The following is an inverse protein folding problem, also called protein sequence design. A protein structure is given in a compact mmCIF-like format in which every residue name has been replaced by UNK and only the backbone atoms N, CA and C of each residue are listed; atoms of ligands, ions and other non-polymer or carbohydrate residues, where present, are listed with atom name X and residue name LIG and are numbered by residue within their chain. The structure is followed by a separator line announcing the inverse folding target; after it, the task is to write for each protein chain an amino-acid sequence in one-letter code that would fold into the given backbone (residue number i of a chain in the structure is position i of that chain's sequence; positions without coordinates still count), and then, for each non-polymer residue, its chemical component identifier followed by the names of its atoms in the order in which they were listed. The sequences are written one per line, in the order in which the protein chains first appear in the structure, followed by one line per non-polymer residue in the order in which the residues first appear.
data_IF_732683546438
#
_entry.id   IF_732683546438
#
_cell.length_a   1.000
_cell.length_b   1.000
_cell.length_c   1.000
_cell.angle_alpha   90.00
_cell.angle_beta   90.00
_cell.angle_gamma   90.00
#
_symmetry.space_group_name_H-M   'P 1'
#
loop_
_entity.id
_entity.type
_entity.pdbx_description
1 polymer ?
#
# COMPACT_ATOMS: atom_id res chain seq x y z
N UNK A 1 -24.88 -43.32 12.25
CA UNK A 1 -25.45 -42.29 12.53
C UNK A 1 -24.33 -41.50 12.30
N UNK A 2 -23.98 -40.68 11.45
CA UNK A 2 -23.10 -39.85 10.89
C UNK A 2 -23.63 -38.47 10.92
N UNK A 3 -23.06 -37.63 11.48
CA UNK A 3 -23.58 -36.18 11.88
C UNK A 3 -22.91 -35.55 10.99
N UNK A 4 -23.75 -34.39 10.34
CA UNK A 4 -23.19 -34.14 8.72
C UNK A 4 -22.78 -32.98 8.73
N UNK A 5 -21.26 -32.04 8.75
CA UNK A 5 -20.89 -30.85 8.87
C UNK A 5 -21.53 -30.28 7.24
N UNK A 6 -22.54 -29.25 7.69
CA UNK A 6 -22.76 -28.42 6.52
C UNK A 6 -21.73 -27.16 6.10
N UNK A 7 -21.32 -26.98 5.58
CA UNK A 7 -20.04 -26.03 5.04
C UNK A 7 -20.66 -24.62 4.84
N UNK A 8 -20.60 -23.73 5.59
CA UNK A 8 -21.25 -22.37 5.67
C UNK A 8 -20.60 -21.89 4.50
N UNK A 9 -21.25 -21.80 3.01
CA UNK A 9 -20.72 -20.98 2.67
C UNK A 9 -20.25 -19.13 3.05
N UNK A 10 -19.39 -18.46 3.34
CA UNK A 10 -19.12 -17.21 3.77
C UNK A 10 -19.93 -16.47 2.33
N UNK A 11 -20.82 -16.11 2.50
CA UNK A 11 -21.49 -15.35 1.51
C UNK A 11 -21.32 -14.09 1.62
N UNK A 12 -20.05 -13.40 1.02
CA UNK A 12 -19.48 -11.91 0.96
C UNK A 12 -20.98 -11.30 0.75
N UNK A 13 -21.37 -9.77 2.04
CA UNK A 13 -21.95 -9.18 1.58
C UNK A 13 -21.66 -8.24 0.71
N UNK A 14 -23.01 -7.81 -0.29
CA UNK A 14 -22.57 -6.78 -0.98
C UNK A 14 -21.94 -5.83 -0.89
N UNK A 15 -20.99 -5.25 -1.65
CA UNK A 15 -20.30 -4.01 -1.21
C UNK A 15 -20.86 -2.90 -1.28
N UNK A 16 -21.53 -1.88 -0.55
CA UNK A 16 -22.75 -0.76 -0.66
C UNK A 16 -22.14 0.10 -1.78
N UNK A 17 -22.52 0.65 -2.55
CA UNK A 17 -22.13 1.78 -3.53
C UNK A 17 -23.05 3.16 -2.60
N UNK A 18 -21.81 3.68 -1.90
CA UNK A 18 -21.79 5.06 -1.05
C UNK A 18 -22.44 5.97 -2.30
N UNK A 19 -23.02 6.91 -2.06
CA UNK A 19 -23.76 8.36 -2.50
C UNK A 19 -21.92 9.33 -2.38
N UNK A 20 -22.11 9.64 -3.25
CA UNK A 20 -20.52 10.69 -3.29
C UNK A 20 -20.87 12.03 -1.99
N UNK A 21 -22.18 12.04 -1.13
CA UNK A 21 -22.34 12.37 -0.04
C UNK A 21 -21.94 11.52 1.16
N UNK A 22 -22.18 10.31 0.91
CA UNK A 22 -21.24 9.39 1.91
C UNK A 22 -20.11 9.38 2.07
N UNK A 23 -19.46 9.22 0.90
CA UNK A 23 -18.07 9.28 0.95
C UNK A 23 -17.64 10.27 1.40
N UNK A 24 -18.08 11.50 0.93
CA UNK A 24 -17.23 12.45 1.95
C UNK A 24 -17.44 12.72 2.93
N UNK A 25 -18.86 12.14 3.42
CA UNK A 25 -18.69 12.61 5.30
C UNK A 25 -17.83 11.21 5.98
N UNK A 26 -17.48 10.24 5.22
CA UNK A 26 -16.40 9.42 5.58
C UNK A 26 -15.18 9.78 5.51
N UNK A 27 -14.79 10.59 4.48
CA UNK A 27 -13.24 11.21 4.20
C UNK A 27 -13.31 12.23 5.51
N UNK A 28 -13.91 13.03 5.52
CA UNK A 28 -13.94 13.58 6.75
C UNK A 28 -13.68 13.31 7.66
N UNK A 29 -14.48 12.10 8.24
CA UNK A 29 -14.66 11.44 9.40
C UNK A 29 -12.95 10.86 9.70
N UNK A 30 -12.24 10.10 8.23
CA UNK A 30 -11.18 9.77 8.43
C UNK A 30 -10.06 10.85 8.62
N UNK A 31 -9.89 12.00 8.10
CA UNK A 31 -9.24 13.12 8.47
C UNK A 31 -9.25 13.39 9.80
N UNK A 32 -10.48 13.52 10.51
CA UNK A 32 -10.81 13.48 11.58
C UNK A 32 -10.24 12.44 12.95
N UNK A 33 -9.99 11.39 12.45
CA UNK A 33 -8.81 10.24 13.09
C UNK A 33 -7.49 10.23 13.13
N UNK A 34 -7.50 10.85 11.35
CA UNK A 34 -5.64 10.63 11.57
C UNK A 34 -4.88 12.19 12.12
N UNK A 35 -5.84 12.79 12.68
CA UNK A 35 -5.53 13.97 13.51
C UNK A 35 -5.58 13.88 14.82
N UNK A 36 -6.30 13.03 14.95
CA UNK A 36 -5.99 12.37 16.54
C UNK A 36 -5.04 11.01 16.93
N UNK A 37 -4.97 10.65 15.78
CA UNK A 37 -3.61 9.23 15.65
C UNK A 37 -2.86 10.09 15.60
N UNK A 38 -2.41 11.29 15.06
CA UNK A 38 -1.05 12.13 15.30
C UNK A 38 -0.53 12.64 16.24
N UNK A 39 -2.04 12.84 17.27
CA UNK A 39 -1.73 13.39 19.07
C UNK A 39 -1.11 12.06 19.71
N UNK A 40 -1.08 10.73 19.12
CA UNK A 40 -0.50 9.45 19.50
C UNK A 40 0.81 9.03 19.28
N UNK A 41 1.45 9.95 19.01
CA UNK A 41 3.20 9.38 18.68
C UNK A 41 3.22 8.92 17.44
N UNK A 42 2.61 9.36 16.04
CA UNK A 42 2.74 8.63 14.74
C UNK A 42 2.41 7.21 14.69
N UNK A 43 1.72 6.40 15.93
CA UNK A 43 2.12 5.12 15.99
C UNK A 43 0.69 4.16 14.75
N UNK A 44 -0.33 5.25 14.59
CA UNK A 44 -0.97 5.03 13.33
C UNK A 44 -1.20 5.11 11.97
N UNK A 45 -1.14 4.27 10.83
CA UNK A 45 -2.12 5.05 9.87
C UNK A 45 -3.48 4.92 9.46
N UNK A 46 -4.29 5.59 9.16
CA UNK A 46 -5.67 6.41 8.87
C UNK A 46 -5.86 5.99 7.45
N UNK A 47 -6.14 4.77 7.31
CA UNK A 47 -6.55 4.89 5.87
C UNK A 47 -8.11 4.61 4.88
N UNK A 48 -8.79 4.79 4.01
CA UNK A 48 -9.71 4.39 3.70
C UNK A 48 -10.00 3.16 2.59
N UNK A 49 -10.45 2.26 2.94
CA UNK A 49 -10.80 1.56 1.63
C UNK A 49 -12.33 0.94 1.68
N UNK A 50 -13.11 1.01 0.40
CA UNK A 50 -14.21 0.59 -0.52
C UNK A 50 -15.07 0.73 1.13
N UNK A 51 -15.07 2.04 1.54
CA UNK A 51 -16.23 2.72 2.66
C UNK A 51 -16.02 1.98 4.33
N UNK A 52 -14.13 1.82 4.26
CA UNK A 52 -14.21 1.61 5.32
C UNK A 52 -13.07 2.36 6.05
N UNK A 53 -12.83 2.75 7.07
CA UNK A 53 -11.79 3.25 7.78
C UNK A 53 -11.02 2.43 8.66
N UNK A 54 -9.50 1.77 7.79
CA UNK A 54 -8.82 1.23 8.90
C UNK A 54 -7.81 2.07 9.56
N UNK A 55 -8.06 2.01 10.80
CA UNK A 55 -7.01 2.42 11.67
C UNK A 55 -5.33 1.09 11.54
N UNK A 56 -4.49 1.47 11.40
CA UNK A 56 -3.20 0.47 11.10
C UNK A 56 -2.29 0.69 12.25
N UNK A 57 -1.72 -0.07 12.97
CA UNK A 57 -0.85 0.41 14.47
C UNK A 57 0.44 0.38 13.38
N UNK A 58 0.98 1.04 13.38
CA UNK A 58 2.59 1.03 12.69
C UNK A 58 3.34 0.52 13.74
N UNK A 59 4.19 -0.55 13.41
CA UNK A 59 5.27 -0.52 14.54
C UNK A 59 6.78 -0.55 13.53
N UNK A 60 7.04 0.64 14.22
CA UNK A 60 8.37 1.65 13.97
C UNK A 60 9.61 0.69 14.31
N UNK A 61 10.01 -0.45 13.49
CA UNK A 61 10.98 -1.27 13.74
C UNK A 61 12.14 -0.71 12.98
N UNK A 62 13.33 -0.55 13.70
CA UNK A 62 14.59 -0.33 12.63
C UNK A 62 15.19 -0.83 11.42
N UNK A 63 14.76 -2.43 11.66
CA UNK A 63 14.60 -3.19 9.78
C UNK A 63 13.66 -2.52 8.66
N UNK A 64 12.66 -2.66 9.26
CA UNK A 64 11.61 -2.07 8.56
C UNK A 64 12.19 -0.45 7.35
N UNK A 65 12.16 0.74 8.76
CA UNK A 65 12.84 1.86 8.61
C UNK A 65 14.07 1.96 7.62
N UNK A 66 15.00 1.19 7.92
CA UNK A 66 16.20 0.67 7.13
C UNK A 66 16.18 0.20 5.79
N UNK A 67 14.84 -0.50 5.72
CA UNK A 67 14.07 -1.00 4.38
C UNK A 67 13.81 0.10 3.03
N UNK A 68 12.56 0.76 4.05
CA UNK A 68 12.39 1.79 3.03
C UNK A 68 13.46 2.73 3.24
N UNK A 69 13.81 3.37 3.96
CA UNK A 69 15.16 4.00 3.27
C UNK A 69 16.46 3.69 2.36
N UNK A 70 16.36 2.58 2.22
CA UNK A 70 17.31 1.63 0.97
C UNK A 70 16.69 1.66 -0.02
N UNK A 71 15.44 1.39 -0.24
CA UNK A 71 14.84 1.20 -1.44
C UNK A 71 14.71 2.46 -1.99
N UNK A 72 14.05 3.88 -1.22
CA UNK A 72 14.28 5.23 -1.52
C UNK A 72 15.53 5.60 -2.42
N UNK A 73 16.69 5.09 -1.42
CA UNK A 73 17.91 5.28 -2.10
C UNK A 73 18.22 5.03 -3.20
N UNK A 74 17.64 3.68 -3.57
CA UNK A 74 18.28 2.79 -4.79
C UNK A 74 17.51 3.61 -6.17
N UNK A 75 16.10 4.02 -5.44
CA UNK A 75 15.27 4.63 -6.86
C UNK A 75 15.62 6.08 -7.47
N UNK A 76 16.18 6.97 -6.19
CA UNK A 76 16.76 8.20 -6.43
C UNK A 76 18.06 8.14 -7.55
N UNK A 77 18.82 7.47 -6.80
CA UNK A 77 20.24 7.56 -8.17
C UNK A 77 19.79 6.68 -8.85
N UNK A 78 19.07 5.70 -9.22
CA UNK A 78 18.76 5.65 -10.55
C UNK A 78 17.74 6.69 -11.44
N UNK A 79 17.42 7.33 -10.92
CA UNK A 79 16.25 8.78 -11.49
C UNK A 79 16.12 9.59 -10.81
N UNK A 80 17.26 10.83 -11.19
CA UNK A 80 17.25 11.94 -11.05
C UNK A 80 16.31 13.04 -10.75
N UNK A 81 15.32 12.75 -11.73
CA UNK A 81 13.54 13.83 -11.76
C UNK A 81 12.45 13.26 -11.36
N UNK A 82 13.21 12.14 -10.01
CA UNK A 82 11.88 11.40 -8.80
C UNK A 82 12.31 11.91 -7.67
N UNK A 83 11.52 12.04 -6.78
CA UNK A 83 11.25 11.85 -5.98
C UNK A 83 10.67 10.89 -4.78
N UNK A 84 10.88 10.21 -4.01
CA UNK A 84 10.27 9.34 -2.80
C UNK A 84 9.93 10.10 -1.84
N UNK A 85 8.84 9.78 -1.64
CA UNK A 85 8.13 10.12 -0.50
C UNK A 85 8.31 8.88 0.50
N UNK A 86 8.45 9.02 2.00
CA UNK A 86 7.84 8.00 2.40
C UNK A 86 6.76 8.12 3.67
N UNK A 87 5.71 7.43 4.17
CA UNK A 87 4.44 7.38 5.10
C UNK A 87 3.99 8.81 4.72
N UNK A 88 3.55 8.80 3.17
CA UNK A 88 3.12 10.49 3.36
C UNK A 88 1.53 9.85 2.47
N UNK A 89 0.43 10.71 3.28
CA UNK A 89 -0.52 10.48 2.57
C UNK A 89 -0.76 10.84 0.96
N UNK A 90 -1.71 10.11 0.52
CA UNK A 90 -1.97 10.16 -0.73
C UNK A 90 -3.69 9.96 -0.90
N UNK A 91 -4.71 10.50 -1.80
CA UNK A 91 -5.57 10.59 -1.62
C UNK A 91 -6.56 10.68 -2.78
N UNK A 92 -7.41 9.99 -3.61
CA UNK A 92 -8.76 10.19 -4.34
C UNK A 92 -9.90 10.61 -4.00
N UNK A 93 -10.05 12.23 -4.25
CA UNK A 93 -11.59 12.30 -3.66
C UNK A 93 -12.74 12.02 -4.38
N UNK A 94 -12.61 11.32 -5.83
CA UNK A 94 -13.76 10.45 -6.25
C UNK A 94 -13.91 9.14 -5.92
N UNK A 95 -13.01 8.68 -5.74
CA UNK A 95 -13.09 7.23 -5.02
C UNK A 95 -13.49 7.44 -3.35
N UNK A 96 -12.78 8.26 -2.57
CA UNK A 96 -13.29 8.62 -1.13
C UNK A 96 -11.82 7.58 -0.95
N UNK A 97 -10.92 7.16 -1.65
CA UNK A 97 -10.01 6.50 -1.13
C UNK A 97 -8.49 7.31 -0.58
N UNK A 98 -7.89 6.49 0.67
CA UNK A 98 -6.93 7.47 1.39
C UNK A 98 -6.00 6.17 1.56
N UNK A 99 -4.79 6.76 1.41
CA UNK A 99 -3.70 5.40 1.45
C UNK A 99 -2.22 6.37 2.15
N UNK A 100 -1.17 5.66 3.61
CA UNK A 100 0.11 6.05 3.49
C UNK A 100 0.81 4.74 3.17
N UNK A 101 1.62 4.79 1.88
CA UNK A 101 1.98 3.81 1.71
C UNK A 101 3.49 4.04 2.27
N UNK A 102 4.42 3.16 2.66
CA UNK A 102 5.55 3.16 3.11
C UNK A 102 6.30 3.38 2.53
N UNK A 103 6.26 4.09 1.62
CA UNK A 103 7.20 4.51 -0.22
C UNK A 103 6.39 4.74 -1.26
N UNK A 104 6.38 6.11 -1.71
CA UNK A 104 5.67 6.41 -2.93
C UNK A 104 6.72 7.05 -3.74
N UNK A 105 6.57 7.12 -5.35
CA UNK A 105 7.27 8.22 -6.36
C UNK A 105 6.51 8.63 -6.98
N UNK A 106 7.40 9.88 -7.31
CA UNK A 106 6.59 11.04 -7.71
C UNK A 106 7.20 11.47 -9.22
N UNK A 107 7.17 12.23 -10.35
CA UNK A 107 7.98 12.34 -10.89
C UNK A 107 8.28 14.27 -9.75
N UNK A 108 9.69 15.00 -9.76
CA UNK A 108 9.86 15.79 -9.35
C UNK A 108 8.99 17.04 -9.89
N UNK A 109 8.92 17.06 -10.81
CA UNK A 109 8.24 18.37 -11.52
C UNK A 109 6.52 18.17 -11.19
N UNK A 110 6.30 17.55 -11.08
CA UNK A 110 4.58 16.99 -10.85
C UNK A 110 4.34 17.45 -8.82
N UNK A 111 5.39 17.17 -7.99
CA UNK A 111 5.12 17.39 -6.56
C UNK A 111 4.61 19.15 -6.20
N UNK A 112 3.27 19.04 -5.55
CA UNK A 112 2.91 20.08 -4.67
C UNK A 112 3.40 20.26 -3.28
N UNK A 113 4.52 21.12 -3.25
CA UNK A 113 4.92 21.03 -2.01
C UNK A 113 4.27 21.79 -1.05
N UNK A 114 3.11 22.84 -1.67
CA UNK A 114 1.90 23.48 -0.46
C UNK A 114 0.90 22.20 0.00
N UNK A 115 0.68 21.41 -0.86
CA UNK A 115 -0.56 20.41 -0.79
C UNK A 115 0.01 19.42 0.57
N UNK A 116 -1.01 19.31 1.44
CA UNK A 116 -1.46 18.10 2.70
C UNK A 116 -1.59 16.77 2.19
N UNK A 117 -1.93 16.42 1.12
CA UNK A 117 -2.19 15.07 0.43
C UNK A 117 -1.95 14.95 -1.40
N UNK A 118 -0.81 14.30 -1.11
CA UNK A 118 -0.30 13.39 -2.40
C UNK A 118 -1.99 12.80 -3.61
N UNK A 119 -1.44 14.24 -4.76
CA UNK A 119 -2.48 13.65 -5.85
C UNK A 119 -2.29 12.15 -6.61
N UNK A 120 -3.14 11.25 -6.17
CA UNK A 120 -2.90 9.90 -6.66
C UNK A 120 -2.34 9.60 -8.35
N UNK A 121 -2.69 10.73 -8.57
CA UNK A 121 -2.97 10.85 -10.34
C UNK A 121 -1.19 10.76 -10.74
N UNK A 122 -0.38 11.64 -9.80
CA UNK A 122 0.99 11.54 -9.87
C UNK A 122 2.04 10.85 -9.45
N UNK A 123 1.03 9.51 -8.45
CA UNK A 123 1.96 8.10 -8.33
C UNK A 123 2.72 7.33 -9.12
N UNK A 124 3.62 7.36 -9.61
CA UNK A 124 4.32 6.49 -10.10
C UNK A 124 4.49 4.89 -9.97
N UNK A 125 4.61 5.06 -8.77
CA UNK A 125 4.98 3.72 -8.25
C UNK A 125 4.97 3.70 -6.48
N UNK A 126 4.12 2.70 -5.76
CA UNK A 126 4.04 2.60 -4.46
C UNK A 126 5.07 1.28 -4.43
N UNK A 127 5.69 1.35 -2.66
CA UNK A 127 6.22 0.21 -2.59
C UNK A 127 5.58 0.17 -1.08
N UNK A 128 5.38 -1.11 -0.60
CA UNK A 128 5.44 -1.68 0.75
C UNK A 128 6.00 -2.84 1.70
N UNK A 129 6.74 -2.51 2.39
CA UNK A 129 7.40 -3.07 3.47
C UNK A 129 6.60 -3.91 4.56
N UNK A 130 6.10 -5.18 4.41
CA UNK A 130 5.10 -5.81 5.48
C UNK A 130 5.79 -6.07 6.18
N UNK A 131 4.76 -5.67 7.39
CA UNK A 131 5.30 -6.11 8.55
C UNK A 131 4.29 -6.72 9.80
N UNK A 132 4.40 -7.38 10.74
CA UNK A 132 3.38 -8.34 11.44
C UNK A 132 2.20 -7.52 11.81
N UNK A 133 1.83 -6.34 12.01
CA UNK A 133 0.55 -5.84 12.52
C UNK A 133 0.06 -5.85 10.78
N UNK A 134 0.31 -5.71 9.48
CA UNK A 134 0.21 -5.99 8.29
C UNK A 134 -0.42 -7.47 7.77
N UNK A 135 -2.23 -7.22 8.45
CA UNK A 135 -2.86 -8.24 7.92
C UNK A 135 -2.99 -8.34 6.37
N UNK A 136 -2.81 -9.63 5.98
CA UNK A 136 -2.88 -10.18 5.17
C UNK A 136 -4.24 -9.57 4.45
N UNK A 137 -5.23 -9.34 4.60
CA UNK A 137 -6.41 -8.22 4.57
C UNK A 137 -6.26 -6.93 4.00
N UNK A 138 -5.18 -6.29 5.19
CA UNK A 138 -4.26 -4.88 4.60
C UNK A 138 -3.93 -4.97 3.06
N UNK A 139 -2.93 -6.06 2.97
CA UNK A 139 -2.66 -6.10 1.43
C UNK A 139 -3.30 -6.92 0.33
N UNK A 140 -4.10 -7.13 0.60
CA UNK A 140 -5.45 -7.61 -0.42
C UNK A 140 -6.00 -6.51 -0.57
N UNK A 141 -6.81 -5.81 0.56
CA UNK A 141 -7.21 -4.62 0.14
C UNK A 141 -6.61 -3.66 -0.91
N UNK A 142 -5.21 -2.90 -0.69
CA UNK A 142 -4.29 -2.48 -1.04
C UNK A 142 -3.91 -2.24 -2.55
N UNK A 143 -3.80 -3.80 -3.14
CA UNK A 143 -4.43 -4.77 -4.09
C UNK A 143 -5.57 -4.35 -4.96
N UNK A 144 -6.39 -4.28 -4.52
CA UNK A 144 -7.43 -3.48 -5.19
C UNK A 144 -7.90 -2.22 -5.11
N UNK A 145 -6.96 -1.56 -4.28
CA UNK A 145 -7.55 -0.06 -4.24
C UNK A 145 -6.02 0.93 -5.14
N UNK A 146 -5.54 0.22 -5.12
CA UNK A 146 -4.26 0.97 -6.21
C UNK A 146 -4.46 1.08 -7.73
N UNK A 147 -4.60 0.07 -7.76
CA UNK A 147 -5.52 -0.04 -9.66
C UNK A 147 -6.21 1.12 -9.43
N UNK A 148 -7.55 1.37 -8.88
CA UNK A 148 -8.41 2.01 -8.65
C UNK A 148 -8.39 3.72 -8.72
N UNK A 149 -6.85 3.86 -7.82
CA UNK A 149 -6.54 5.22 -7.61
C UNK A 149 -4.86 5.22 -8.49
N UNK A 150 -5.20 4.56 -10.08
CA UNK A 150 -4.35 4.82 -10.89
C UNK A 150 -2.91 4.66 -11.04
N UNK A 151 -2.61 3.76 -10.07
CA UNK A 151 -1.10 3.83 -9.60
C UNK A 151 -0.72 2.57 -10.39
N UNK A 152 0.38 3.13 -11.34
CA UNK A 152 0.73 1.93 -12.75
C UNK A 152 1.76 0.77 -12.01
N UNK A 153 2.51 0.69 -10.79
CA UNK A 153 3.24 0.07 -9.99
C UNK A 153 3.18 -0.27 -9.07
N UNK A 154 3.19 -1.35 -8.44
CA UNK A 154 3.05 -1.70 -6.93
C UNK A 154 3.97 -2.96 -6.45
N UNK A 155 4.54 -2.77 -5.56
CA UNK A 155 5.69 -3.74 -5.28
C UNK A 155 5.61 -3.88 -3.13
N UNK A 156 5.46 -5.72 -3.52
CA UNK A 156 5.34 -5.76 -1.73
C UNK A 156 6.67 -5.96 -1.30
N UNK A 157 7.00 -6.04 -0.55
CA UNK A 157 8.14 -6.66 -0.26
C UNK A 157 8.32 -7.22 1.37
N UNK A 158 8.26 -8.52 1.69
CA UNK A 158 7.90 -9.54 2.93
C UNK A 158 8.93 -10.01 3.08
N UNK A 159 9.84 -9.23 4.28
CA UNK A 159 11.09 -9.81 4.97
C UNK A 159 10.86 -10.20 5.79
N UNK A 160 9.47 -10.85 6.34
CA UNK A 160 9.46 -11.87 7.39
C UNK A 160 10.17 -13.49 6.82
N UNK A 161 10.61 -14.10 7.88
CA UNK A 161 11.70 -14.88 7.79
C UNK A 161 10.89 -16.38 6.76
N UNK A 162 9.84 -16.79 7.16
CA UNK A 162 8.32 -17.21 6.75
C UNK A 162 8.11 -17.31 5.59
N UNK A 163 7.86 -16.28 4.92
CA UNK A 163 7.62 -15.54 3.41
C UNK A 163 9.24 -15.22 2.41
N UNK A 164 9.85 -14.07 2.58
CA UNK A 164 11.12 -14.08 2.30
C UNK A 164 10.61 -13.52 0.34
N UNK A 165 9.89 -13.12 0.51
CA UNK A 165 9.00 -12.65 -0.95
C UNK A 165 9.24 -10.99 -1.62
N UNK A 166 9.38 -10.70 -2.72
CA UNK A 166 9.01 -9.56 -3.45
C UNK A 166 8.07 -10.00 -4.56
N UNK A 167 6.75 -9.37 -4.54
CA UNK A 167 6.12 -9.10 -5.64
C UNK A 167 5.74 -7.97 -5.97
N UNK A 168 5.84 -7.91 -7.84
CA UNK A 168 5.80 -7.03 -8.22
C UNK A 168 4.73 -7.01 -9.20
N UNK A 169 3.61 -6.10 -8.92
CA UNK A 169 2.20 -6.18 -9.44
C UNK A 169 2.44 -4.55 -10.33
N UNK A 170 1.53 -5.01 -11.67
CA UNK A 170 1.83 -3.84 -12.79
C UNK A 170 0.46 -4.32 -13.78
N UNK A 171 0.23 -3.43 -15.05
CA UNK A 171 -0.76 -3.29 -15.95
C UNK A 171 -2.20 -3.32 -15.07
N UNK A 172 -2.13 -2.42 -14.45
CA UNK A 172 -3.99 -1.99 -14.09
C UNK A 172 -4.87 -1.76 -15.37
N UNK A 173 -5.73 -2.77 -15.66
CA UNK A 173 -6.86 -2.36 -16.63
C UNK A 173 -7.95 -3.86 -16.13
N UNK A 174 -9.25 -2.94 -16.66
CA UNK A 174 -10.39 -3.29 -16.54
C UNK A 174 -10.41 -4.82 -16.71
N UNK A 175 -11.61 -5.29 -16.42
CA UNK A 175 -11.63 -6.86 -16.58
C UNK A 175 -12.97 -7.24 -15.70
N UNK A 176 -13.18 -8.76 -16.33
CA UNK A 176 -14.46 -9.05 -15.31
C UNK A 176 -14.38 -9.10 -13.86
N UNK A 177 -13.98 -8.94 -13.24
CA UNK A 177 -13.74 -8.61 -11.24
C UNK A 177 -13.22 -7.31 -11.16
N UNK A 178 -13.50 -6.07 -11.78
CA UNK A 178 -13.15 -4.78 -11.83
C UNK A 178 -11.82 -4.36 -12.20
N UNK A 179 -11.10 -3.32 -12.03
CA UNK A 179 -9.96 -2.84 -12.12
C UNK A 179 -8.90 -3.16 -11.59
N UNK A 180 -7.79 -4.06 -11.82
CA UNK A 180 -6.89 -5.04 -11.00
C UNK A 180 -5.68 -4.75 -11.72
N UNK A 181 -4.73 -5.00 -11.13
CA UNK A 181 -2.93 -5.23 -11.74
C UNK A 181 -3.21 -6.34 -12.38
N UNK A 182 -2.94 -6.90 -13.59
CA UNK A 182 -3.20 -7.90 -14.36
C UNK A 182 -1.61 -8.78 -14.17
N UNK A 183 -0.76 -8.29 -13.78
CA UNK A 183 0.70 -8.68 -14.02
C UNK A 183 1.29 -8.74 -12.89
N UNK A 184 1.25 -9.78 -12.62
CA UNK A 184 2.13 -10.50 -11.16
C UNK A 184 3.40 -10.81 -11.19
N UNK A 185 4.73 -10.63 -10.97
CA UNK A 185 5.69 -11.16 -10.77
C UNK A 185 6.43 -11.42 -9.52
N UNK A 186 6.41 -12.69 -8.52
CA UNK A 186 7.31 -13.02 -7.96
C UNK A 186 8.74 -12.85 -7.70
N UNK A 187 9.45 -12.36 -7.15
CA UNK A 187 11.03 -12.33 -6.82
C UNK A 187 11.15 -13.26 -5.18
N UNK A 188 12.38 -14.07 -5.50
CA UNK A 188 12.77 -14.15 -4.14
C UNK A 188 13.67 -13.05 -3.16
N UNK A 189 13.17 -12.89 -1.79
CA UNK A 189 14.06 -11.83 -1.29
C UNK A 189 15.51 -12.08 -1.12
N UNK A 190 15.75 -11.35 -1.39
CA UNK A 190 17.39 -11.14 -1.70
C UNK A 190 17.81 -11.62 -3.85
N UNK A 191 17.05 -11.42 -4.29
CA UNK A 191 17.26 -11.10 -5.64
C UNK A 191 17.23 -9.30 -6.26
N UNK A 192 17.97 -9.19 -7.17
CA UNK A 192 17.29 -7.79 -8.04
C UNK A 192 16.29 -8.26 -8.79
N UNK A 193 15.06 -7.33 -8.20
CA UNK A 193 13.78 -7.14 -8.69
C UNK A 193 13.70 -5.95 -9.75
N UNK A 194 13.09 -6.21 -10.72
CA UNK A 194 12.22 -4.78 -11.68
C UNK A 194 11.25 -4.56 -11.01
N UNK A 195 11.20 -2.87 -11.36
CA UNK A 195 9.58 -2.50 -10.90
C UNK A 195 9.55 -1.12 -12.15
N UNK A 196 9.33 -1.54 -13.30
CA UNK A 196 9.01 -0.71 -14.50
C UNK A 196 10.68 -0.57 -14.21
N UNK A 197 10.66 1.00 -15.10
CA UNK A 197 12.07 0.85 -14.87
C UNK A 197 13.34 0.83 -13.83
N UNK A 198 12.80 0.20 -13.06
CA UNK A 198 13.45 0.94 -11.42
C UNK A 198 14.20 -0.95 -10.95
N UNK A 199 15.83 -1.21 -11.04
CA UNK A 199 15.74 -2.23 -10.15
C UNK A 199 16.23 -2.14 -9.00
N UNK A 200 15.59 -2.85 -8.20
CA UNK A 200 15.55 -3.03 -6.66
C UNK A 200 16.70 -4.22 -6.03
N UNK A 201 17.44 -3.89 -5.54
CA UNK A 201 18.55 -4.74 -5.04
C UNK A 201 18.29 -5.22 -4.05
N UNK A 202 17.43 -5.98 -3.31
CA UNK A 202 17.12 -7.11 -1.94
C UNK A 202 17.55 -7.69 -1.60
N UNK A 203 19.07 -7.70 -1.62
CA UNK A 203 20.15 -8.49 -1.13
C UNK A 203 20.73 -7.46 -0.04
N UNK A 204 20.79 -6.15 -0.16
CA UNK A 204 20.76 -5.17 0.75
C UNK A 204 19.86 -5.09 1.70
N UNK A 205 18.69 -5.70 1.39
CA UNK A 205 17.45 -5.47 2.72
C UNK A 205 17.90 -6.11 3.63
N UNK A 206 17.31 -6.07 4.64
CA UNK A 206 17.10 -6.98 6.26
C UNK A 206 16.08 -7.81 6.17
N UNK A 207 16.24 -8.59 6.55
CA UNK A 207 15.34 -9.17 6.84
C UNK A 207 14.50 -9.69 8.39
N UNK A 208 13.37 -9.91 8.68
CA UNK A 208 13.13 -10.00 10.10
C UNK A 208 13.00 -11.18 10.77
N UNK A 209 13.98 -11.02 12.60
CA UNK A 209 13.87 -12.20 13.42
C UNK A 209 12.68 -13.29 12.72
N UNK A 210 12.85 -14.72 13.06
CA UNK A 210 11.42 -15.35 13.21
C UNK A 210 10.54 -14.54 14.16
N UNK A 211 10.98 -14.19 15.35
CA UNK A 211 10.10 -14.15 16.48
C UNK A 211 9.27 -12.80 16.20
N UNK A 212 9.51 -11.88 15.12
CA UNK A 212 8.69 -10.99 14.95
C UNK A 212 7.95 -11.00 14.39
#
# INVERSE_FOLDING_TARGET
MPCGYAGRHHQEAPVADFTPEQVRRLHDFAERLAALADQQEDRWKVETAEGRICLTMVEPTAPRGLNVVRLRRQIEAQTQEVIALSDTIMGDPETGLTKVPDLMVIAEEDVDDTAKVVNWRDVMLVVEVVSRTNSLTDIRDKLLDYPKMGVPLYVVVDPRKDRKTVTVHSDPSPGPDGLRYRKEVPYAFGATVTAGRWSLDTTSLKSYPAEW
#
